data_IF_368280561888
#
_entry.id   IF_368280561888
#
_cell.length_a   1.000
_cell.length_b   1.000
_cell.length_c   1.000
_cell.angle_alpha   90.00
_cell.angle_beta   90.00
_cell.angle_gamma   90.00
#
_symmetry.space_group_name_H-M   'P 1'
#
loop_
_entity.id
_entity.type
_entity.pdbx_description
1 polymer ?
#
# COMPACT_ATOMS: atom_id res chain seq x y z
N UNK A 1 5.69 -2.17 7.12
CA UNK A 1 5.79 -0.70 6.54
C UNK A 1 6.34 0.37 7.08
N UNK A 2 6.42 1.47 6.91
CA UNK A 2 6.79 2.34 7.86
C UNK A 2 5.61 3.43 8.41
N UNK A 3 4.61 3.44 7.11
CA UNK A 3 3.25 3.68 7.33
C UNK A 3 2.03 2.79 7.03
N UNK A 4 1.40 2.80 7.52
CA UNK A 4 0.15 1.51 6.75
C UNK A 4 -0.89 1.70 5.95
N UNK A 5 -0.08 2.90 5.23
CA UNK A 5 -0.96 3.10 3.67
C UNK A 5 -0.57 1.97 2.71
N UNK A 6 -1.41 1.64 1.90
CA UNK A 6 -1.24 1.18 0.57
C UNK A 6 -2.30 1.91 -0.48
N UNK A 7 -1.31 1.77 -1.40
CA UNK A 7 -2.17 2.57 -3.13
C UNK A 7 -3.08 1.85 -3.95
N UNK A 8 -4.51 1.77 -3.68
CA UNK A 8 -4.84 0.79 -4.72
C UNK A 8 -4.88 0.45 -5.87
N UNK A 9 -4.39 -0.98 -6.94
CA UNK A 9 -3.87 -1.02 -7.82
C UNK A 9 -4.85 -0.86 -8.74
N UNK A 10 -4.98 0.72 -9.43
CA UNK A 10 -6.57 1.71 -10.04
C UNK A 10 -5.23 1.99 -11.60
N UNK A 11 -5.92 1.59 -12.34
CA UNK A 11 -5.38 2.56 -13.84
C UNK A 11 -4.99 3.98 -13.40
N UNK A 12 -6.05 4.68 -12.52
CA UNK A 12 -6.33 6.17 -12.00
C UNK A 12 -5.58 6.48 -10.81
N UNK A 13 -4.76 5.82 -10.22
CA UNK A 13 -4.48 5.83 -8.67
C UNK A 13 -2.70 5.61 -9.24
N UNK A 14 -2.41 4.09 -8.95
CA UNK A 14 -1.16 3.72 -9.19
C UNK A 14 -0.14 2.96 -10.66
N UNK A 15 0.61 4.18 -10.73
CA UNK A 15 1.43 3.44 -11.83
C UNK A 15 2.48 3.90 -11.21
N UNK A 16 3.90 4.20 -12.06
CA UNK A 16 5.14 4.22 -11.29
C UNK A 16 4.92 5.26 -10.58
N UNK A 17 4.90 6.71 -10.81
CA UNK A 17 4.89 7.55 -10.19
C UNK A 17 4.19 7.49 -8.65
N UNK A 18 3.08 6.77 -8.31
CA UNK A 18 2.51 7.01 -7.00
C UNK A 18 2.90 5.84 -6.18
N UNK A 19 3.78 4.84 -7.15
CA UNK A 19 4.45 3.57 -6.55
C UNK A 19 6.02 4.12 -6.05
N UNK A 20 6.31 5.00 -6.72
CA UNK A 20 7.80 5.63 -6.56
C UNK A 20 7.58 6.26 -5.41
N UNK A 21 6.88 7.34 -5.28
CA UNK A 21 6.59 8.15 -4.16
C UNK A 21 5.53 7.52 -2.72
N UNK A 22 5.13 6.42 -3.04
CA UNK A 22 4.46 5.23 -1.80
C UNK A 22 5.65 5.04 -1.22
N UNK A 23 6.67 4.22 -1.55
CA UNK A 23 8.10 3.50 -1.84
C UNK A 23 8.84 4.72 -0.67
N UNK A 24 9.27 5.44 -1.14
CA UNK A 24 9.53 6.93 -0.18
C UNK A 24 9.20 7.26 1.17
N UNK A 25 7.83 7.47 1.05
CA UNK A 25 7.27 7.78 2.35
C UNK A 25 6.71 6.60 3.20
N UNK A 26 7.41 4.84 2.53
CA UNK A 26 7.48 3.66 3.26
C UNK A 26 6.34 3.49 3.36
N UNK A 27 4.77 4.13 2.61
CA UNK A 27 3.83 3.16 2.27
C UNK A 27 4.23 2.08 1.33
N UNK A 28 3.24 1.46 0.73
CA UNK A 28 3.24 0.99 -0.60
C UNK A 28 2.66 1.22 -1.59
N UNK A 29 2.69 1.18 -2.95
CA UNK A 29 1.96 0.85 -4.12
C UNK A 29 2.29 0.07 -5.11
N UNK A 30 0.81 -0.79 -5.34
CA UNK A 30 0.82 -1.40 -5.63
C UNK A 30 0.04 -1.37 -7.38
N UNK A 31 1.38 -1.41 -8.37
CA UNK A 31 0.77 -0.99 -9.79
C UNK A 31 0.07 -2.11 -9.83
N UNK A 32 -1.11 -0.83 -10.98
CA UNK A 32 -2.31 -2.05 -11.48
C UNK A 32 -1.80 -3.15 -13.03
N UNK A 33 -2.61 -3.67 -13.41
CA UNK A 33 -2.34 -4.71 -14.43
C UNK A 33 -3.33 -4.71 -15.16
N UNK A 34 -4.17 -3.37 -15.82
CA UNK A 34 -4.58 -3.14 -16.71
C UNK A 34 -3.98 -2.60 -17.44
N UNK A 35 -3.27 -3.12 -18.31
CA UNK A 35 -1.77 -2.97 -19.03
C UNK A 35 -1.46 -4.01 -19.94
N UNK A 36 -0.48 -3.90 -20.36
CA UNK A 36 0.20 -5.54 -21.01
C UNK A 36 1.32 -5.97 -19.97
N UNK A 37 2.06 -6.70 -20.48
CA UNK A 37 2.95 -7.70 -19.26
C UNK A 37 4.04 -6.84 -19.66
N UNK A 38 4.42 -6.05 -20.67
CA UNK A 38 5.65 -5.31 -20.80
C UNK A 38 5.63 -4.20 -20.38
N UNK A 39 4.38 -3.32 -20.63
CA UNK A 39 4.28 -2.20 -19.97
C UNK A 39 3.89 -2.02 -18.19
N UNK A 40 3.73 -3.16 -17.52
CA UNK A 40 3.57 -3.05 -16.34
C UNK A 40 4.93 -4.03 -15.61
N UNK A 41 5.95 -4.33 -16.50
CA UNK A 41 6.94 -5.03 -16.36
C UNK A 41 7.89 -3.94 -15.98
N UNK A 42 7.54 -3.07 -17.76
CA UNK A 42 8.60 -2.04 -17.52
C UNK A 42 8.78 -0.91 -16.41
N UNK A 43 7.21 -0.82 -15.66
CA UNK A 43 7.43 0.31 -14.46
C UNK A 43 7.81 -0.22 -13.32
N UNK A 44 7.88 -1.39 -12.95
CA UNK A 44 8.41 -2.18 -11.67
C UNK A 44 10.02 -2.30 -11.98
N UNK A 45 10.23 -2.51 -13.24
CA UNK A 45 11.67 -2.52 -13.73
C UNK A 45 12.26 -0.96 -13.05
N UNK A 46 11.76 0.06 -13.31
CA UNK A 46 12.17 1.56 -13.44
C UNK A 46 11.90 1.87 -11.87
N UNK A 47 10.94 1.01 -11.63
CA UNK A 47 11.15 1.39 -9.78
C UNK A 47 12.12 0.98 -8.92
N UNK A 48 12.11 -0.57 -9.24
CA UNK A 48 13.06 -1.32 -8.85
C UNK A 48 14.64 -1.11 -9.14
N UNK A 49 14.97 0.08 -9.97
CA UNK A 49 16.07 0.57 -10.47
C UNK A 49 16.73 1.72 -9.64
N UNK A 50 14.83 2.33 -9.05
CA UNK A 50 15.44 3.75 -8.19
C UNK A 50 15.50 3.15 -6.73
N UNK A 51 14.67 2.03 -6.03
CA UNK A 51 15.25 0.94 -5.09
C UNK A 51 16.33 0.28 -5.02
N UNK A 52 17.04 0.24 -5.81
CA UNK A 52 18.25 -0.57 -5.89
C UNK A 52 19.29 0.89 -5.95
N UNK A 53 19.23 2.03 -6.30
CA UNK A 53 20.08 3.52 -6.08
C UNK A 53 20.48 3.86 -4.45
N UNK A 54 19.51 3.83 -3.80
CA UNK A 54 19.16 3.85 -2.72
C UNK A 54 20.30 2.97 -1.44
N UNK A 55 20.96 1.86 -2.02
CA UNK A 55 21.53 0.91 -1.56
C UNK A 55 22.72 1.42 -1.79
N UNK A 56 23.15 2.61 -2.89
CA UNK A 56 24.67 2.72 -3.28
C UNK A 56 25.53 1.50 -2.91
N UNK A 57 25.51 -0.10 -2.83
CA UNK A 57 26.10 -1.36 -2.74
C UNK A 57 27.54 -1.16 -3.18
N UNK A 58 28.47 -0.42 -2.74
CA UNK A 58 30.01 -1.01 -2.93
C UNK A 58 29.94 -2.25 -2.35
N UNK A 59 30.23 -3.45 -2.94
CA UNK A 59 30.15 -4.83 -1.96
C UNK A 59 31.15 -4.79 -1.18
N UNK A 60 32.40 -3.86 -1.30
CA UNK A 60 33.31 -3.78 -0.66
C UNK A 60 33.87 -2.71 0.74
N UNK A 61 32.22 -2.30 0.92
CA UNK A 61 31.84 -1.59 1.68
C UNK A 61 31.64 -2.38 3.03
N UNK A 62 31.90 -2.08 4.62
CA UNK A 62 31.64 -2.81 6.19
C UNK A 62 30.29 -2.85 5.95
N UNK A 63 29.83 -3.62 6.45
CA UNK A 63 28.07 -4.40 6.84
C UNK A 63 28.12 -4.36 8.34
N UNK A 64 29.56 -4.09 9.11
CA UNK A 64 29.27 -3.91 10.30
C UNK A 64 30.16 -2.75 10.90
N UNK A 65 29.58 -1.76 12.00
CA UNK A 65 30.65 -1.25 12.51
C UNK A 65 32.33 -1.76 12.99
N UNK A 66 32.11 -2.82 13.68
CA UNK A 66 33.57 -3.77 13.87
C UNK A 66 34.33 -3.57 12.45
N UNK A 67 33.80 -4.70 11.24
CA UNK A 67 34.52 -4.32 10.11
C UNK A 67 35.10 -2.94 9.69
N UNK A 68 34.07 -2.14 9.78
CA UNK A 68 34.22 -0.31 9.65
C UNK A 68 35.99 -0.31 10.21
N UNK A 69 35.49 -0.13 11.67
CA UNK A 69 36.68 0.00 12.21
C UNK A 69 37.89 -0.75 12.20
N UNK A 70 37.87 -1.94 11.54
CA UNK A 70 38.66 -2.73 11.01
C UNK A 70 39.41 -2.51 9.80
N UNK A 71 38.56 -1.99 9.15
CA UNK A 71 38.59 -1.17 7.59
C UNK A 71 39.67 0.49 8.24
N UNK A 72 39.03 1.23 8.99
CA UNK A 72 39.90 2.47 8.70
C UNK A 72 41.12 1.87 9.63
N UNK A 73 41.14 1.23 11.22
CA UNK A 73 42.55 1.21 11.12
C UNK A 73 43.51 0.82 9.95
N UNK A 74 43.22 -0.17 9.34
CA UNK A 74 44.23 -0.89 8.17
C UNK A 74 44.15 0.20 7.17
N UNK A 75 43.43 1.20 6.22
CA UNK A 75 43.41 1.94 5.98
C UNK A 75 44.76 2.93 6.62
N UNK A 76 44.60 3.63 7.20
CA UNK A 76 45.22 5.03 8.35
C UNK A 76 46.61 4.38 8.56
N UNK A 77 46.71 3.16 8.88
CA UNK A 77 47.96 2.39 9.61
C UNK A 77 48.35 2.26 10.39
N UNK A 78 46.77 2.70 11.36
CA UNK A 78 47.29 2.66 13.31
C UNK A 78 47.74 1.03 14.02
N UNK A 79 49.01 1.21 14.50
CA UNK A 79 49.19 -0.18 15.11
C UNK A 79 48.70 0.13 16.86
N UNK A 80 47.45 0.21 17.40
CA UNK A 80 47.33 -0.34 18.55
C UNK A 80 46.05 1.08 18.74
N UNK A 81 46.00 1.55 19.93
CA UNK A 81 44.73 2.38 20.51
C UNK A 81 45.00 3.69 19.78
N UNK A 82 43.82 4.25 18.97
CA UNK A 82 43.99 5.60 18.69
C UNK A 82 43.42 6.64 19.39
N UNK A 83 44.63 7.60 19.14
CA UNK A 83 44.52 8.61 20.47
C UNK A 83 43.24 9.58 20.30
N UNK A 84 42.98 10.57 21.45
CA UNK A 84 41.58 11.45 21.48
C UNK A 84 41.69 12.63 20.32
N UNK A 85 42.88 12.76 19.70
CA UNK A 85 42.69 14.24 18.97
C UNK A 85 42.71 13.05 16.71
N UNK A 86 42.79 12.14 17.14
CA UNK A 86 42.10 11.14 16.19
C UNK A 86 40.88 10.41 16.31
N UNK A 87 39.99 10.89 16.95
CA UNK A 87 39.29 9.88 17.83
C UNK A 87 38.58 10.96 16.74
N UNK A 88 37.83 12.00 16.79
CA UNK A 88 36.76 12.58 15.70
C UNK A 88 36.68 12.03 14.52
N UNK A 89 37.49 11.57 13.98
CA UNK A 89 37.75 11.37 12.62
C UNK A 89 37.10 9.64 12.76
N UNK A 90 37.60 8.94 13.30
CA UNK A 90 37.06 7.78 12.97
C UNK A 90 35.65 7.55 13.50
N UNK A 91 35.43 8.69 14.41
CA UNK A 91 33.77 8.88 15.00
C UNK A 91 32.88 9.21 13.91
N UNK A 92 33.41 10.31 13.33
CA UNK A 92 32.65 10.50 11.68
C UNK A 92 32.67 9.30 10.71
N UNK A 93 33.24 8.73 10.54
CA UNK A 93 33.97 7.16 9.83
C UNK A 93 32.61 6.53 10.23
N UNK A 94 32.24 6.07 12.02
CA UNK A 94 31.27 4.99 12.23
C UNK A 94 30.23 5.29 12.11
N UNK A 95 30.10 6.94 12.68
CA UNK A 95 28.44 7.84 12.55
C UNK A 95 28.07 7.56 11.20
N UNK A 96 28.65 7.86 10.00
CA UNK A 96 28.65 7.40 8.37
C UNK A 96 28.51 6.14 8.37
N UNK A 97 29.16 5.43 8.66
CA UNK A 97 28.84 3.67 8.79
C UNK A 97 27.48 3.31 8.60
N UNK A 98 27.23 3.58 10.25
CA UNK A 98 25.79 3.50 10.94
C UNK A 98 24.83 4.19 10.40
N UNK A 99 24.82 5.27 9.40
CA UNK A 99 23.63 6.07 8.93
C UNK A 99 23.50 4.80 8.20
N UNK A 100 24.47 4.22 6.76
CA UNK A 100 24.44 3.77 5.65
C UNK A 100 23.57 2.48 6.21
N UNK A 101 24.50 1.94 7.34
CA UNK A 101 23.69 0.47 7.45
C UNK A 101 22.50 0.15 8.43
N UNK A 102 21.97 1.93 8.72
CA UNK A 102 20.24 1.70 9.11
C UNK A 102 19.79 2.47 7.53
N UNK A 103 19.97 2.74 6.82
CA UNK A 103 19.05 3.59 5.66
C UNK A 103 19.51 1.87 5.12
N UNK A 104 20.74 0.86 4.54
CA UNK A 104 20.26 -0.08 4.23
C UNK A 104 19.42 -1.21 4.57
N UNK A 105 19.28 -1.41 6.33
CA UNK A 105 17.96 -1.96 6.92
C UNK A 105 16.58 -1.55 6.62
N UNK A 106 16.52 -0.32 6.60
CA UNK A 106 15.47 1.18 5.89
C UNK A 106 14.67 0.12 4.94
N UNK A 107 15.66 0.43 3.75
CA UNK A 107 15.51 0.21 2.28
C UNK A 107 15.00 -1.05 1.95
N UNK A 108 16.19 -2.26 2.27
CA UNK A 108 16.04 -3.06 2.12
C UNK A 108 14.71 -4.28 2.26
N UNK A 109 13.77 -4.09 3.42
CA UNK A 109 12.65 -4.07 3.90
C UNK A 109 11.48 -3.51 2.44
N UNK A 110 11.34 -2.85 1.85
CA UNK A 110 10.71 -2.47 0.93
C UNK A 110 9.85 -2.80 0.57
N UNK A 111 8.66 -2.64 0.15
CA UNK A 111 7.93 -4.26 -0.92
C UNK A 111 7.60 -3.19 -1.94
N UNK A 112 7.75 -3.92 -3.02
CA UNK A 112 7.65 -3.70 -4.39
C UNK A 112 6.50 -4.53 -4.99
N UNK A 113 5.30 -3.37 -5.45
CA UNK A 113 3.94 -4.29 -5.05
C UNK A 113 3.67 -4.37 -6.95
N UNK A 114 3.02 -4.83 -7.44
CA UNK A 114 2.00 -5.08 -8.72
C UNK A 114 1.19 -6.40 -8.30
N UNK A 115 0.14 -5.90 -9.44
CA UNK A 115 -1.05 -6.51 -9.07
C UNK A 115 -1.41 -7.80 -10.40
N UNK A 116 -2.44 -8.76 -9.94
CA UNK A 116 -2.21 -10.01 -11.37
C UNK A 116 -3.30 -10.81 -10.78
N UNK A 117 -4.24 -11.08 -12.45
CA UNK A 117 -5.21 -12.24 -12.07
C UNK A 117 -4.84 -13.41 -11.80
N UNK A 118 -6.32 -14.12 -12.06
CA UNK A 118 -6.14 -15.42 -12.21
C UNK A 118 -6.68 -15.92 -13.15
N UNK A 119 -6.64 -15.51 -14.04
CA UNK A 119 -7.08 -15.61 -15.60
C UNK A 119 -5.94 -15.70 -16.58
N UNK A 120 -5.84 -16.62 -17.39
CA UNK A 120 -4.66 -16.80 -18.50
C UNK A 120 -3.19 -16.44 -18.20
N UNK A 121 -2.31 -15.11 -18.29
CA UNK A 121 -1.21 -15.07 -18.38
C UNK A 121 -0.81 -14.45 -16.49
N UNK A 122 -1.79 -14.61 -15.93
CA UNK A 122 -1.37 -14.23 -14.51
C UNK A 122 0.38 -14.46 -13.85
N UNK A 123 0.70 -16.00 -13.91
CA UNK A 123 1.78 -16.82 -13.98
C UNK A 123 3.34 -15.83 -14.91
N UNK A 124 3.30 -15.93 -16.05
CA UNK A 124 3.82 -15.51 -16.72
C UNK A 124 3.81 -13.43 -16.37
N UNK A 125 3.05 -13.19 -16.43
CA UNK A 125 3.11 -11.72 -15.73
C UNK A 125 3.87 -11.69 -14.64
N UNK A 126 3.58 -12.38 -13.39
CA UNK A 126 4.22 -12.74 -11.70
C UNK A 126 5.46 -13.00 -12.39
N UNK A 127 5.59 -13.97 -13.41
CA UNK A 127 7.07 -13.86 -13.19
C UNK A 127 8.20 -12.97 -13.73
N UNK A 128 7.49 -12.62 -14.55
CA UNK A 128 8.10 -11.51 -15.37
C UNK A 128 8.45 -10.16 -14.04
N UNK A 129 7.29 -9.80 -14.09
CA UNK A 129 7.19 -8.89 -12.62
C UNK A 129 8.38 -9.46 -11.80
N UNK A 130 8.25 -10.18 -11.11
CA UNK A 130 9.48 -10.68 -9.86
C UNK A 130 10.72 -11.06 -10.93
N UNK A 131 11.02 -11.35 -11.68
CA UNK A 131 12.53 -11.62 -13.05
C UNK A 131 12.96 -9.53 -12.73
N UNK A 132 12.16 -8.66 -12.39
CA UNK A 132 12.62 -7.28 -12.22
C UNK A 132 11.98 -6.26 -11.28
N UNK A 133 12.01 -7.53 -10.13
CA UNK A 133 12.39 -6.82 -8.59
C UNK A 133 10.98 -7.03 -7.70
N UNK A 134 9.87 -7.11 -8.72
CA UNK A 134 8.46 -7.46 -7.30
C UNK A 134 8.85 -8.46 -6.80
N UNK A 135 8.72 -8.39 -5.72
CA UNK A 135 8.76 -8.76 -4.30
C UNK A 135 7.44 -9.36 -3.34
N UNK A 136 6.57 -8.61 -3.85
CA UNK A 136 4.49 -8.78 -3.59
C UNK A 136 4.10 -8.68 -4.66
N UNK A 137 3.14 -9.94 -5.00
CA UNK A 137 2.63 -9.81 -5.69
C UNK A 137 0.50 -9.78 -4.93
N UNK A 138 -0.25 -8.85 -5.41
CA UNK A 138 -1.39 -8.84 -5.09
C UNK A 138 -2.45 -9.44 -6.41
N UNK A 139 -3.26 -10.37 -5.60
CA UNK A 139 -3.93 -11.07 -6.32
C UNK A 139 -5.67 -10.08 -6.56
N UNK A 140 -5.44 -9.72 -7.93
CA UNK A 140 -6.49 -8.76 -7.68
C UNK A 140 -7.90 -9.40 -8.54
N UNK A 141 -9.41 -9.69 -7.55
CA UNK A 141 -10.07 -10.09 -7.86
C UNK A 141 -11.49 -9.38 -7.38
N UNK A 142 -12.84 -9.33 -7.45
CA UNK A 142 -13.51 -8.98 -6.54
C UNK A 142 -14.09 -9.13 -5.76
N UNK A 143 -13.87 -11.03 -5.61
CA UNK A 143 -14.00 -11.98 -4.76
C UNK A 143 -13.07 -12.84 -5.03
N UNK A 144 -12.79 -13.18 -4.26
CA UNK A 144 -11.62 -13.74 -3.45
C UNK A 144 -11.77 -15.22 -3.24
N UNK A 145 -13.34 -15.54 -2.54
CA UNK A 145 -13.57 -16.96 -1.91
C UNK A 145 -13.86 -17.58 -3.29
N UNK A 146 -13.19 -18.17 -4.15
CA UNK A 146 -12.92 -18.67 -5.45
C UNK A 146 -11.60 -19.68 -5.60
N UNK A 147 -12.09 -21.30 -5.89
CA UNK A 147 -11.24 -21.86 -6.55
C UNK A 147 -10.08 -21.69 -6.92
N UNK A 148 -10.32 -20.41 -8.14
CA UNK A 148 -9.18 -20.15 -8.98
C UNK A 148 -8.28 -19.21 -8.26
N UNK A 149 -8.31 -18.56 -7.44
CA UNK A 149 -7.35 -17.70 -6.34
C UNK A 149 -6.87 -18.80 -5.46
N UNK A 150 -7.08 -19.48 -4.58
CA UNK A 150 -6.66 -20.27 -4.08
C UNK A 150 -5.53 -21.09 -5.21
N UNK A 151 -6.07 -21.73 -6.48
CA UNK A 151 -4.73 -22.43 -7.32
C UNK A 151 -3.95 -21.32 -7.77
N UNK A 152 -4.21 -20.63 -7.61
CA UNK A 152 -2.99 -18.96 -8.41
C UNK A 152 -2.03 -18.78 -6.96
N UNK A 153 -2.51 -18.31 -5.84
CA UNK A 153 -1.72 -18.79 -4.62
C UNK A 153 -0.95 -19.73 -4.57
N UNK A 154 -1.45 -21.06 -4.26
CA UNK A 154 -0.57 -22.07 -4.44
C UNK A 154 0.82 -22.29 -5.55
N UNK A 155 -0.06 -21.93 -7.54
CA UNK A 155 1.39 -21.93 -8.33
C UNK A 155 2.01 -20.54 -7.93
N UNK A 156 1.47 -19.73 -7.81
CA UNK A 156 2.53 -18.32 -7.36
C UNK A 156 3.97 -19.20 -6.02
N UNK A 157 3.34 -19.27 -5.04
CA UNK A 157 4.38 -19.82 -4.26
C UNK A 157 5.32 -20.95 -4.24
N UNK A 158 4.58 -21.33 -5.46
CA UNK A 158 5.54 -23.21 -5.31
C UNK A 158 6.28 -22.75 -6.74
N UNK A 159 6.24 -21.66 -7.79
CA UNK A 159 7.07 -21.42 -8.79
C UNK A 159 8.11 -20.13 -8.39
N UNK A 160 7.19 -19.39 -7.43
CA UNK A 160 8.18 -17.80 -7.42
C UNK A 160 8.43 -18.50 -5.82
N UNK A 161 9.87 -18.41 -5.44
CA UNK A 161 9.92 -18.90 -3.95
C UNK A 161 10.40 -17.67 -3.35
N UNK A 162 10.42 -16.22 -3.61
CA UNK A 162 10.86 -14.90 -3.03
C UNK A 162 9.98 -14.10 -3.42
N UNK A 163 8.38 -14.71 -2.86
CA UNK A 163 7.24 -13.48 -3.24
C UNK A 163 6.35 -13.73 -1.91
N UNK A 164 5.96 -12.53 -1.78
CA UNK A 164 4.59 -12.40 -0.96
C UNK A 164 3.61 -12.32 -1.33
N UNK A 165 2.29 -13.36 -1.51
CA UNK A 165 1.02 -13.11 -2.02
C UNK A 165 0.09 -12.62 -1.27
N UNK A 166 -0.26 -11.46 -1.58
CA UNK A 166 -1.91 -10.79 -0.92
C UNK A 166 -2.78 -11.80 -1.69
N UNK A 167 -3.68 -12.11 -0.81
CA UNK A 167 -4.75 -12.38 -1.20
C UNK A 167 -6.35 -11.64 -1.17
N UNK A 168 -7.04 -11.39 -1.82
CA UNK A 168 -8.50 -10.68 -1.60
C UNK A 168 -8.93 -10.51 -3.23
N UNK A 169 -10.30 -9.67 -3.08
CA UNK A 169 -10.78 -9.09 -1.85
C UNK A 169 -11.66 -10.04 -1.36
N UNK A 170 -12.08 -10.10 0.22
CA UNK A 170 -13.07 -10.86 1.05
C UNK A 170 -13.62 -10.16 1.89
N UNK A 171 -14.40 -10.39 2.65
CA UNK A 171 -15.56 -9.51 3.41
C UNK A 171 -16.40 -10.26 4.78
N UNK A 172 -15.69 -11.68 4.46
CA UNK A 172 -16.44 -12.87 5.65
C UNK A 172 -15.09 -13.93 6.24
N UNK A 173 -15.16 -14.12 7.45
CA UNK A 173 -13.94 -15.31 8.39
C UNK A 173 -13.91 -16.26 7.74
N UNK A 174 -14.85 -16.95 7.06
CA UNK A 174 -14.89 -18.26 6.34
C UNK A 174 -14.08 -17.80 5.08
N UNK A 175 -13.83 -17.14 4.03
CA UNK A 175 -13.07 -16.77 3.26
C UNK A 175 -11.74 -16.33 2.97
N UNK A 176 -11.63 -15.32 4.19
CA UNK A 176 -10.61 -15.44 5.05
C UNK A 176 -9.70 -16.58 5.55
N UNK A 177 -10.07 -17.63 6.30
CA UNK A 177 -9.67 -18.88 6.85
C UNK A 177 -9.12 -19.23 5.59
N UNK A 178 -10.19 -19.82 4.98
CA UNK A 178 -9.58 -20.20 3.02
C UNK A 178 -8.77 -19.43 2.44
N UNK A 179 -8.32 -18.89 2.27
CA UNK A 179 -6.86 -17.98 1.68
C UNK A 179 -5.92 -17.77 2.32
N UNK A 180 -5.77 -18.21 3.93
CA UNK A 180 -4.71 -18.15 4.58
C UNK A 180 -4.14 -19.76 4.72
N UNK A 181 -5.20 -20.80 4.56
CA UNK A 181 -4.92 -22.02 4.21
C UNK A 181 -4.43 -22.42 2.91
N UNK A 182 -4.81 -21.42 1.81
CA UNK A 182 -3.64 -21.42 1.03
C UNK A 182 -3.02 -21.23 0.55
N UNK A 183 -2.48 -20.21 1.62
CA UNK A 183 -0.74 -19.58 1.83
C UNK A 183 -0.63 -18.35 1.43
N UNK A 184 -1.89 -17.72 1.49
CA UNK A 184 -1.48 -16.15 1.38
C UNK A 184 -0.89 -15.62 2.25
N UNK A 185 0.45 -14.49 2.25
CA UNK A 185 1.03 -14.20 3.27
C UNK A 185 0.43 -12.49 4.11
N UNK A 186 -1.04 -12.08 3.42
CA UNK A 186 -2.02 -10.80 3.61
C UNK A 186 -2.90 -11.28 3.22
N UNK A 187 -4.11 -10.55 3.78
CA UNK A 187 -5.30 -10.43 2.76
C UNK A 187 -6.09 -9.04 2.85
N UNK A 188 -6.74 -9.10 1.73
CA UNK A 188 -7.19 -8.03 1.42
C UNK A 188 -8.66 -8.00 1.67
N UNK A 189 -9.36 -7.20 2.69
CA UNK A 189 -10.68 -6.60 3.50
C UNK A 189 -11.04 -6.24 2.75
N UNK A 190 -12.47 -6.09 1.66
CA UNK A 190 -13.41 -5.06 1.29
C UNK A 190 -14.02 -5.48 0.16
N UNK A 191 -15.71 -5.85 0.08
CA UNK A 191 -16.28 -6.42 -0.84
C UNK A 191 -17.63 -4.82 -1.38
N UNK A 192 -17.58 -4.13 -1.92
CA UNK A 192 -18.99 -3.61 -2.35
C UNK A 192 -18.91 -2.20 -1.62
N UNK A 193 -17.60 -1.46 -1.08
CA UNK A 193 -17.73 -0.53 -0.03
C UNK A 193 -16.21 0.69 -0.71
N UNK A 194 -16.05 0.15 -1.72
CA UNK A 194 -15.28 1.42 -2.58
C UNK A 194 -15.94 2.95 -3.48
N UNK A 195 -15.47 3.89 -3.68
CA UNK A 195 -16.41 5.38 -3.25
C UNK A 195 -17.01 4.91 -4.94
N UNK A 196 -16.26 4.36 -5.81
CA UNK A 196 -17.41 4.65 -7.41
C UNK A 196 -17.20 2.73 -7.51
N UNK A 197 -17.90 2.03 -6.53
CA UNK A 197 -17.99 0.82 -6.59
C UNK A 197 -19.58 0.80 -6.32
N UNK A 198 -20.24 -0.38 -7.09
CA UNK A 198 -21.88 -0.40 -7.55
C UNK A 198 -22.01 -1.43 -6.67
N UNK A 199 -21.27 -2.51 -6.41
CA UNK A 199 -21.62 -4.21 -6.29
C UNK A 199 -22.57 -4.49 -5.26
N UNK A 200 -22.58 -3.74 -4.43
CA UNK A 200 -24.00 -3.50 -3.28
C UNK A 200 -24.88 -3.00 -4.36
N UNK A 201 -25.06 -2.26 -4.90
CA UNK A 201 -25.90 -1.45 -5.45
C UNK A 201 -26.59 -2.73 -6.66
N UNK A 202 -25.94 -3.33 -7.75
CA UNK A 202 -26.26 -3.81 -8.78
C UNK A 202 -26.19 -5.46 -8.31
N UNK A 203 -25.80 -5.62 -7.78
CA UNK A 203 -25.63 -7.26 -7.80
C UNK A 203 -26.13 -7.76 -6.12
N UNK A 204 -26.31 -7.05 -5.02
CA UNK A 204 -26.80 -6.95 -3.57
C UNK A 204 -25.78 -7.53 -3.05
N UNK A 205 -24.31 -7.73 -3.73
CA UNK A 205 -23.29 -8.67 -2.81
C UNK A 205 -22.36 -7.34 -2.26
N UNK A 206 -22.37 -7.39 -1.17
CA UNK A 206 -20.94 -6.88 -0.05
C UNK A 206 -21.50 -6.82 1.46
N UNK A 207 -20.64 -6.39 2.29
CA UNK A 207 -20.22 -6.09 3.65
C UNK A 207 -20.20 -4.64 3.97
N UNK A 208 -20.67 -4.32 4.91
CA UNK A 208 -20.38 -2.85 6.03
C UNK A 208 -18.90 -3.00 6.24
N UNK A 209 -17.89 -1.96 5.73
CA UNK A 209 -16.23 -2.31 5.97
C UNK A 209 -16.06 -2.73 7.37
N UNK A 210 -16.30 -1.90 8.25
CA UNK A 210 -16.63 -2.13 9.63
C UNK A 210 -16.60 -3.95 10.25
N UNK A 211 -17.98 -4.29 10.27
CA UNK A 211 -18.24 -5.50 10.31
C UNK A 211 -17.24 -6.44 9.24
N UNK A 212 -17.38 -6.08 7.81
CA UNK A 212 -16.37 -6.63 7.38
C UNK A 212 -15.15 -7.40 8.16
N UNK A 213 -14.24 -6.36 8.62
CA UNK A 213 -13.20 -6.00 8.81
C UNK A 213 -12.52 -7.24 10.62
N UNK A 214 -13.69 -6.81 11.18
CA UNK A 214 -13.88 -7.14 12.47
C UNK A 214 -13.90 -9.23 12.41
N UNK A 215 -14.68 -9.39 11.20
CA UNK A 215 -14.89 -10.76 11.36
C UNK A 215 -13.41 -11.50 10.67
N UNK A 216 -13.22 -10.62 9.57
CA UNK A 216 -11.92 -11.42 8.87
C UNK A 216 -10.88 -11.19 9.19
N UNK A 217 -10.59 -10.20 10.31
CA UNK A 217 -9.22 -9.99 11.46
C UNK A 217 -9.11 -11.15 12.31
N UNK A 218 -10.35 -11.17 13.04
CA UNK A 218 -10.27 -12.65 14.33
C UNK A 218 -10.21 -13.55 13.82
N UNK A 219 -9.96 -13.99 12.28
CA UNK A 219 -10.10 -14.99 11.63
C UNK A 219 -8.05 -15.11 11.00
N UNK A 220 -8.07 -13.81 10.38
CA UNK A 220 -6.64 -13.75 10.20
C UNK A 220 -5.41 -13.56 11.26
N UNK A 221 -5.69 -13.17 12.56
CA UNK A 221 -5.12 -13.06 13.33
C UNK A 221 -4.14 -14.61 13.94
N UNK A 222 -5.45 -15.90 13.85
CA UNK A 222 -5.41 -17.18 14.46
C UNK A 222 -4.23 -17.71 13.14
N UNK A 223 -3.78 -17.06 12.58
CA UNK A 223 -2.83 -17.78 11.07
C UNK A 223 -1.84 -16.31 11.04
N UNK A 224 -2.01 -15.54 11.53
CA UNK A 224 -0.61 -14.57 11.93
C UNK A 224 -0.47 -13.67 10.99
N UNK A 225 -2.05 -13.22 9.88
CA UNK A 225 -1.42 -13.42 8.60
C UNK A 225 -2.25 -11.90 8.49
N UNK A 226 -1.28 -10.58 8.18
CA UNK A 226 -1.59 -9.12 8.35
C UNK A 226 -3.22 -8.87 7.22
N UNK A 227 -3.68 -7.99 7.71
CA UNK A 227 -4.87 -7.47 7.47
C UNK A 227 -4.90 -6.08 6.53
N UNK A 228 -5.50 -6.08 5.20
CA UNK A 228 -5.70 -5.12 4.50
C UNK A 228 -7.06 -4.39 4.66
N UNK A 229 -7.02 -3.37 5.11
CA UNK A 229 -8.81 -2.18 4.92
C UNK A 229 -8.93 -1.78 3.66
N UNK A 230 -9.30 -2.26 2.79
CA UNK A 230 -9.62 -1.73 1.42
C UNK A 230 -11.25 -1.03 1.32
N UNK A 231 -11.13 -0.14 1.03
CA UNK A 231 -12.40 0.95 0.44
C UNK A 231 -12.85 1.84 1.30
N UNK A 232 -14.19 1.95 1.61
CA UNK A 232 -14.63 2.59 2.16
C UNK A 232 -14.05 3.94 2.71
N UNK A 233 -12.84 4.37 2.77
CA UNK A 233 -11.94 5.10 3.35
C UNK A 233 -12.48 6.68 2.43
N UNK A 234 -12.90 7.46 3.80
CA UNK A 234 -13.09 8.81 2.39
C UNK A 234 -12.17 10.13 3.25
N UNK A 235 -11.84 10.31 4.74
CA UNK A 235 -10.85 10.89 5.24
C UNK A 235 -10.01 10.17 6.35
N UNK A 236 -9.64 11.09 7.20
CA UNK A 236 -8.25 10.40 8.09
C UNK A 236 -9.38 9.80 9.47
N UNK A 237 -10.17 9.85 9.90
CA UNK A 237 -10.95 9.28 10.63
C UNK A 237 -11.38 8.04 10.19
N UNK A 238 -11.51 7.79 9.04
CA UNK A 238 -12.05 6.45 8.42
C UNK A 238 -10.91 5.85 8.09
N UNK A 239 -9.92 6.37 8.61
CA UNK A 239 -8.19 5.52 8.21
C UNK A 239 -8.04 4.94 9.22
N UNK A 240 -8.08 5.77 10.79
CA UNK A 240 -7.95 5.43 11.76
C UNK A 240 -9.14 4.50 11.91
N UNK A 241 -10.50 4.28 11.98
CA UNK A 241 -11.21 3.33 12.31
C UNK A 241 -10.95 2.07 11.29
N UNK A 242 -10.39 2.11 10.29
CA UNK A 242 -10.02 0.82 9.86
C UNK A 242 -8.70 0.01 10.52
N UNK A 243 -8.06 0.79 10.61
CA UNK A 243 -6.74 0.09 12.24
C UNK A 243 -7.53 0.06 13.32
N UNK A 244 -8.20 1.20 13.77
CA UNK A 244 -9.03 0.71 14.93
C UNK A 244 -10.00 -0.43 15.00
N UNK A 245 -10.46 -1.38 13.60
CA UNK A 245 -10.59 -2.63 13.40
C UNK A 245 -9.82 -4.01 13.32
N UNK A 246 -8.41 -3.49 13.57
CA UNK A 246 -7.36 -4.76 14.25
C UNK A 246 -6.68 -4.96 12.50
N UNK A 247 -6.70 -3.81 11.41
CA UNK A 247 -6.36 -4.37 10.01
C UNK A 247 -4.73 -3.59 10.19
N UNK A 248 -3.84 -3.65 9.46
CA UNK A 248 -2.37 -3.69 9.97
C UNK A 248 -2.20 -2.26 9.08
N UNK A 249 -2.67 -2.17 7.95
CA UNK A 249 -2.26 -1.25 7.04
C UNK A 249 -4.22 -0.99 6.25
N UNK A 250 -4.22 0.13 5.21
CA UNK A 250 -5.58 0.40 4.96
C UNK A 250 -4.87 0.65 3.32
N UNK A 251 -5.88 0.41 2.57
CA UNK A 251 -5.71 1.04 1.06
C UNK A 251 -6.42 1.94 0.94
N UNK A 252 -5.77 2.82 -0.11
CA UNK A 252 -6.63 3.89 -0.27
C UNK A 252 -6.90 4.27 -2.17
N UNK A 253 -7.65 4.48 -2.61
CA UNK A 253 -8.14 4.55 -3.76
C UNK A 253 -8.46 5.93 -3.63
N UNK A 254 -9.97 6.66 -3.47
CA UNK A 254 -10.52 8.11 -3.72
C UNK A 254 -9.87 9.05 -2.82
N UNK A 255 -8.54 8.52 -1.72
CA UNK A 255 -8.22 10.01 -1.00
C UNK A 255 -7.07 10.44 -2.32
N UNK A 256 -6.34 8.96 -2.44
CA UNK A 256 -5.53 9.29 -3.07
C UNK A 256 -5.41 9.82 -4.87
N UNK A 257 -6.92 9.88 -4.96
CA UNK A 257 -7.25 10.13 -6.17
C UNK A 257 -7.03 11.38 -6.80
N UNK A 258 -6.62 12.03 -7.56
CA UNK A 258 -6.26 13.16 -8.54
C UNK A 258 -5.36 14.17 -7.73
N UNK A 259 -4.33 13.37 -7.12
CA UNK A 259 -2.59 14.20 -7.17
C UNK A 259 -2.03 13.79 -8.42
N UNK A 260 -1.19 14.66 -7.76
CA UNK A 260 0.26 14.83 -9.11
C UNK A 260 0.85 13.54 -9.64
N UNK A 261 0.65 12.67 -8.64
CA UNK A 261 1.38 10.90 -8.72
C UNK A 261 0.76 10.33 -9.85
N UNK A 262 -0.64 10.35 -9.23
CA UNK A 262 -2.16 9.63 -10.07
C UNK A 262 -1.35 10.02 -11.58
N UNK A 263 -1.82 8.55 -12.30
CA UNK A 263 -1.89 8.47 -14.24
C UNK A 263 -2.82 9.65 -14.41
N UNK A 264 -2.70 10.06 -15.84
CA UNK A 264 -3.47 11.06 -16.84
C UNK A 264 -2.83 11.96 -16.47
N UNK A 265 -3.49 13.02 -17.01
CA UNK A 265 -3.64 14.74 -17.72
C UNK A 265 -4.37 15.64 -16.37
N UNK A 266 -4.13 16.67 -16.14
CA UNK A 266 -4.32 17.45 -15.28
C UNK A 266 -4.92 18.49 -16.60
N UNK A 267 -6.42 18.49 -15.96
CA UNK A 267 -7.31 19.46 -17.08
C UNK A 267 -7.68 20.38 -16.19
N UNK A 268 -7.93 22.07 -16.93
CA UNK A 268 -7.74 22.67 -16.50
C UNK A 268 -9.79 23.41 -17.12
N UNK A 269 -10.66 23.31 -15.95
CA UNK A 269 -12.14 23.54 -16.14
C UNK A 269 -12.68 24.72 -15.46
N UNK A 270 -13.17 25.55 -16.47
CA UNK A 270 -13.69 26.37 -16.14
C UNK A 270 -13.24 27.91 -16.57
N UNK A 271 -13.65 29.25 -16.56
CA UNK A 271 -13.34 30.66 -17.39
C UNK A 271 -12.03 30.96 -16.62
N UNK A 272 -11.26 31.59 -17.35
CA UNK A 272 -10.19 31.98 -16.96
C UNK A 272 -10.61 33.57 -16.50
N UNK A 273 -10.23 33.97 -15.38
CA UNK A 273 -9.01 33.83 -14.82
C UNK A 273 -9.26 32.67 -13.25
N UNK A 274 -10.45 32.08 -13.27
CA UNK A 274 -10.84 31.18 -12.00
C UNK A 274 -11.26 29.36 -12.63
N UNK A 275 -10.22 29.22 -13.10
CA UNK A 275 -10.12 27.93 -13.96
C UNK A 275 -9.28 27.23 -12.50
N UNK A 276 -10.36 25.72 -12.56
CA UNK A 276 -10.07 25.06 -11.61
C UNK A 276 -9.18 23.82 -12.28
N UNK A 277 -7.87 23.34 -11.21
CA UNK A 277 -7.64 21.73 -11.60
C UNK A 277 -8.84 20.72 -11.45
N UNK A 278 -8.55 19.41 -12.40
CA UNK A 278 -9.02 18.55 -12.37
C UNK A 278 -8.63 17.34 -12.87
N UNK A 279 -8.71 15.65 -12.25
CA UNK A 279 -7.88 14.43 -13.19
C UNK A 279 -9.16 13.88 -13.61
N UNK A 280 -8.87 12.88 -14.15
CA UNK A 280 -9.88 11.95 -14.19
C UNK A 280 -9.78 10.57 -13.48
N UNK A 281 -10.70 9.77 -12.11
CA UNK A 281 -10.82 8.65 -11.70
C UNK A 281 -12.25 7.78 -12.17
N UNK A 282 -11.52 6.87 -12.20
CA UNK A 282 -12.53 5.81 -12.55
C UNK A 282 -12.35 4.44 -11.59
N UNK A 283 -13.56 3.28 -11.43
CA UNK A 283 -13.17 2.34 -10.96
C UNK A 283 -12.78 1.32 -11.55
N UNK A 284 -11.77 0.11 -11.05
CA UNK A 284 -11.51 -0.75 -11.61
C UNK A 284 -12.49 -1.85 -12.85
N UNK A 285 -13.56 -1.58 -12.12
CA UNK A 285 -14.86 -2.23 -12.50
C UNK A 285 -15.51 -1.22 -13.76
N UNK A 286 -15.05 -0.03 -13.99
CA UNK A 286 -16.26 0.64 -14.83
C UNK A 286 -16.03 0.32 -16.16
N UNK A 287 -17.14 0.67 -17.33
CA UNK A 287 -17.43 0.40 -18.35
C UNK A 287 -16.01 1.48 -19.55
N UNK A 288 -15.73 2.17 -19.01
CA UNK A 288 -14.48 3.11 -19.37
C UNK A 288 -13.29 1.67 -19.32
N UNK A 289 -13.02 1.47 -18.47
CA UNK A 289 -11.56 0.57 -17.48
C UNK A 289 -12.20 -0.64 -18.08
N UNK A 290 -13.24 -1.45 -18.30
CA UNK A 290 -13.59 -2.68 -19.24
C UNK A 290 -13.59 -2.54 -20.96
N UNK A 291 -13.85 -1.41 -21.23
CA UNK A 291 -13.93 -1.09 -22.49
C UNK A 291 -12.29 -0.89 -23.62
N UNK A 292 -11.65 -0.11 -22.31
CA UNK A 292 -10.08 -0.62 -22.75
C UNK A 292 -9.84 -1.72 -22.78
N UNK A 293 -10.27 -2.61 -22.04
CA UNK A 293 -9.82 -4.11 -22.14
C UNK A 293 -10.44 -4.70 -23.07
N UNK A 294 -11.24 -4.43 -24.33
CA UNK A 294 -12.61 -5.46 -24.56
C UNK A 294 -13.74 -6.04 -24.06
N UNK A 295 -13.95 -5.69 -23.05
CA UNK A 295 -14.99 -6.59 -21.97
C UNK A 295 -15.74 -5.33 -21.92
N UNK A 296 -17.64 -6.17 -21.76
CA UNK A 296 -18.51 -5.18 -21.74
C UNK A 296 -19.30 -5.90 -20.89
N UNK A 297 -18.55 -7.29 -20.42
CA UNK A 297 -19.69 -7.75 -19.27
C UNK A 297 -19.41 -7.29 -17.85
N UNK A 298 -20.21 -7.71 -16.74
CA UNK A 298 -20.31 -7.09 -15.17
C UNK A 298 -19.76 -5.81 -14.82
N UNK A 299 -20.60 -4.89 -15.61
CA UNK A 299 -20.10 -3.49 -15.19
C UNK A 299 -20.64 -3.34 -13.86
N UNK A 300 -19.62 -3.09 -12.72
CA UNK A 300 -19.59 -2.31 -11.46
C UNK A 300 -19.20 -1.26 -11.03
N UNK A 301 -18.89 -0.71 -12.22
CA UNK A 301 -17.99 0.73 -11.34
C UNK A 301 -18.09 1.71 -12.33
N UNK A 302 -18.18 3.21 -11.70
CA UNK A 302 -17.98 4.52 -12.49
C UNK A 302 -17.29 5.43 -12.44
N UNK A 303 -17.13 6.55 -13.26
CA UNK A 303 -15.86 7.30 -13.69
C UNK A 303 -16.45 9.03 -13.27
N UNK A 304 -15.72 9.51 -13.00
CA UNK A 304 -16.14 11.11 -12.23
C UNK A 304 -14.48 11.88 -12.56
N UNK A 305 -14.99 12.93 -12.69
CA UNK A 305 -13.84 13.92 -12.89
C UNK A 305 -13.63 14.41 -11.79
N UNK A 306 -12.33 14.88 -10.76
CA UNK A 306 -12.00 15.05 -9.40
C UNK A 306 -11.16 15.96 -9.24
N UNK A 307 -11.29 17.19 -8.41
CA UNK A 307 -10.53 18.14 -8.06
C UNK A 307 -9.26 17.37 -8.29
N UNK A 308 -7.90 18.70 -8.93
CA UNK A 308 -7.22 18.02 -8.32
C UNK A 308 -6.37 18.04 -6.80
N UNK A 309 -5.53 17.47 -6.26
CA UNK A 309 -5.26 17.65 -5.04
C UNK A 309 -3.85 18.23 -4.78
N UNK A 310 -3.32 18.35 -5.61
CA UNK A 310 -1.48 18.69 -5.27
C UNK A 310 -1.18 17.08 -5.45
N UNK A 311 0.24 17.60 -4.88
CA UNK A 311 1.16 16.00 -4.51
C UNK A 311 0.48 14.96 -2.89
N UNK A 312 0.43 14.12 -3.39
CA UNK A 312 0.40 13.04 -2.74
C UNK A 312 1.18 13.15 -1.14
N UNK A 313 2.13 13.81 -1.40
CA UNK A 313 2.84 14.17 0.17
C UNK A 313 1.97 14.73 1.04
N UNK A 314 0.76 15.72 0.92
CA UNK A 314 0.40 16.56 1.82
C UNK A 314 -0.47 15.50 2.21
N UNK A 315 -1.16 15.06 1.56
CA UNK A 315 -2.47 13.78 2.51
C UNK A 315 -1.77 12.52 2.97
N UNK A 316 -0.46 12.22 2.48
CA UNK A 316 0.58 11.17 3.59
C UNK A 316 0.63 11.70 4.89
N UNK A 317 1.18 12.78 5.23
CA UNK A 317 1.27 13.83 5.91
C UNK A 317 0.60 13.95 6.87
N UNK A 318 -0.98 14.44 6.37
CA UNK A 318 -2.32 14.44 6.93
C UNK A 318 -2.66 13.12 7.95
N UNK A 319 -3.02 11.95 6.74
CA UNK A 319 -2.70 10.50 7.40
C UNK A 319 -2.33 10.35 8.82
N UNK A 320 -0.76 10.50 8.66
CA UNK A 320 0.39 10.17 9.45
C UNK A 320 -0.19 10.92 10.87
N UNK A 321 -0.48 11.89 10.98
CA UNK A 321 -0.89 13.15 12.01
C UNK A 321 -2.33 12.89 12.65
N UNK A 322 -3.22 12.65 11.57
CA UNK A 322 -3.95 11.87 11.68
C UNK A 322 -4.18 10.26 12.89
N UNK A 323 -3.70 9.49 12.42
CA UNK A 323 -2.91 8.47 13.26
C UNK A 323 -2.34 8.67 14.64
N UNK A 324 -0.96 9.49 14.43
CA UNK A 324 -0.87 9.77 16.16
C UNK A 324 -1.43 10.35 16.68
N UNK A 325 -2.67 11.01 16.06
CA UNK A 325 -3.70 11.50 16.99
C UNK A 325 -4.95 10.39 17.39
N UNK A 326 -5.07 10.01 17.05
CA UNK A 326 -5.91 8.70 17.18
C UNK A 326 -5.21 8.31 18.29
N UNK A 327 -3.80 7.52 17.97
CA UNK A 327 -3.49 6.65 19.28
C UNK A 327 -3.02 7.80 20.44
N UNK A 328 -2.67 8.89 20.33
CA UNK A 328 -2.66 9.62 21.53
C UNK A 328 -4.25 9.57 22.53
N UNK A 329 -5.23 10.28 21.53
CA UNK A 329 -6.88 9.97 21.99
C UNK A 329 -6.95 8.17 22.83
N UNK A 330 -6.62 7.35 22.15
CA UNK A 330 -6.65 5.82 23.06
C UNK A 330 -5.93 5.60 23.68
N UNK A 331 -4.64 6.38 23.79
CA UNK A 331 -3.33 6.16 24.89
C UNK A 331 -2.44 5.21 24.44
N UNK A 332 -2.40 4.81 23.18
CA UNK A 332 -1.59 3.75 22.53
C UNK A 332 -0.13 4.90 22.32
N UNK A 333 1.46 3.46 21.85
CA UNK A 333 2.57 4.50 21.63
C UNK A 333 2.60 3.77 20.02
N UNK A 334 2.20 2.49 20.26
CA UNK A 334 2.60 1.99 19.09
C UNK A 334 1.24 0.80 18.39
N UNK A 335 0.99 0.16 17.19
CA UNK A 335 -0.23 -0.37 16.43
C UNK A 335 -0.66 -1.55 16.99
N UNK A 336 0.42 -2.31 18.07
CA UNK A 336 -0.15 -3.39 18.43
C UNK A 336 -0.87 -2.82 20.17
N UNK A 337 -0.06 -1.99 20.79
CA UNK A 337 -0.84 -1.38 21.85
C UNK A 337 -2.64 -0.64 21.35
N UNK A 338 -2.41 0.13 20.29
CA UNK A 338 -3.46 0.34 19.67
C UNK A 338 -4.64 -0.61 19.10
N UNK A 339 -4.21 -1.37 19.03
CA UNK A 339 -4.94 -2.65 18.39
C UNK A 339 -5.93 -2.82 19.56
N UNK A 340 -4.94 -3.37 21.12
CA UNK A 340 -5.31 -3.67 22.40
C UNK A 340 -6.05 -2.95 23.21
N UNK A 341 -6.04 -1.97 22.61
CA UNK A 341 -6.75 -0.47 23.99
C UNK A 341 -8.01 -0.14 23.19
N UNK A 342 -8.25 -0.25 21.77
CA UNK A 342 -9.10 0.87 21.04
C UNK A 342 -10.47 0.05 21.71
N UNK A 343 -11.38 0.72 21.69
CA UNK A 343 -12.84 0.62 21.91
C UNK A 343 -13.77 1.21 21.08
N UNK A 344 -14.77 0.36 19.98
CA UNK A 344 -15.32 1.17 18.88
C UNK A 344 -16.70 1.17 19.71
N UNK A 345 -17.49 2.32 19.14
CA UNK A 345 -19.07 2.47 20.01
C UNK A 345 -19.97 2.90 18.74
N UNK A 346 -20.91 2.40 18.72
CA UNK A 346 -21.92 2.42 17.40
C UNK A 346 -22.15 3.63 17.73
N UNK A 347 -22.29 4.68 16.66
CA UNK A 347 -23.03 6.14 16.37
C UNK A 347 -24.86 6.14 15.56
N UNK A 348 -25.40 6.49 16.25
CA UNK A 348 -26.66 6.95 15.40
C UNK A 348 -26.42 7.45 14.77
N UNK A 349 -27.43 7.71 13.53
CA UNK A 349 -27.39 8.83 12.37
C UNK A 349 -27.38 10.77 12.98
N UNK A 350 -28.10 10.49 13.93
CA UNK A 350 -27.94 12.09 14.49
C UNK A 350 -26.85 12.11 15.35
N UNK A 351 -25.82 11.34 16.13
CA UNK A 351 -24.80 11.68 16.62
C UNK A 351 -23.66 11.44 15.69
N UNK A 352 -23.65 11.34 14.12
CA UNK A 352 -22.89 11.71 12.80
C UNK A 352 -23.26 12.89 12.31
N UNK A 353 -23.99 14.11 12.62
CA UNK A 353 -24.35 15.03 12.47
C UNK A 353 -24.02 15.84 13.46
N UNK A 354 -24.00 15.25 14.79
CA UNK A 354 -23.55 16.37 16.23
C UNK A 354 -22.39 16.48 15.62
N UNK A 355 -21.38 15.25 15.90
CA UNK A 355 -20.06 14.74 15.42
C UNK A 355 -19.27 15.95 14.37
N UNK A 356 -20.17 16.81 13.31
CA UNK A 356 -19.70 17.53 12.78
C UNK A 356 -19.35 19.21 13.30
N UNK A 357 -18.23 19.72 12.50
CA UNK A 357 -17.54 21.35 13.60
C UNK A 357 -19.35 22.32 12.84
N UNK A 358 -19.71 22.82 13.43
CA UNK A 358 -20.76 23.86 13.24
C UNK A 358 -20.76 25.04 12.52
N UNK A 359 -19.06 25.26 12.55
CA UNK A 359 -19.08 26.23 11.33
C UNK A 359 -18.18 26.20 10.38
N UNK A 360 -17.69 24.98 10.51
CA UNK A 360 -17.10 24.41 8.85
C UNK A 360 -18.34 23.54 8.10
N UNK A 361 -18.73 24.65 7.43
CA UNK A 361 -19.90 24.55 6.86
C UNK A 361 -19.58 23.67 5.49
N UNK A 362 -20.16 21.97 5.22
CA UNK A 362 -20.90 20.58 4.93
C UNK A 362 -20.09 20.68 3.40
#
# INVERSE_FOLDING_TARGET
LNIPIVSSPMDTITEYGMAYEMMEWGGVGVIHRFNTIEEQTRMMKNLHKEFESYFKIDKDSPQTLDEAYDQYVKINGYEGYIDDDDGSDIQDYLDMTKERLDSNKRWSKRPLCAAVGVKSDYLERAQELVSNGCNVIVIDVAHGHHKLVGEAIEKIKTRLSSVEVVAGSVATGEATKYLCEKGADAIRVGIGNGSLCETRIRTGVGIPQVTALIDCVSVADTYNVPVIADGGIRNVGDVCKGLACGADTVMLGSLLSGTKETPGTIEKIGEWPNEQLYKKYRGSASLDSKHDRGNNKNVEGNHKVIPYKGKVKRIIQDIQEGIRSSFSYVGANDISEFHSKVELIEVTGAGNIEGKPHLLNS
#
